data_IF_986734542991
#
_entry.id   IF_986734542991
#
_cell.length_a   1.000
_cell.length_b   1.000
_cell.length_c   1.000
_cell.angle_alpha   90.00
_cell.angle_beta   90.00
_cell.angle_gamma   90.00
#
_symmetry.space_group_name_H-M   'P 1'
#
loop_
_entity.id
_entity.type
_entity.pdbx_description
1 polymer ?
#
# COMPACT_ATOMS: atom_id res chain seq x y z
N UNK A 1 26.50 35.68 58.02
CA UNK A 1 25.13 36.46 57.32
C UNK A 1 25.03 35.03 55.62
N UNK A 2 25.32 34.39 55.86
CA UNK A 2 25.56 33.76 54.16
C UNK A 2 24.97 32.33 54.33
N UNK A 3 24.03 31.90 55.21
CA UNK A 3 22.70 30.92 55.18
C UNK A 3 21.62 31.22 54.32
N UNK A 4 21.36 32.22 54.25
CA UNK A 4 19.47 32.60 53.64
C UNK A 4 19.79 32.54 52.19
N UNK A 5 20.53 32.61 51.46
CA UNK A 5 20.52 32.68 50.16
C UNK A 5 20.93 31.46 49.45
N UNK A 6 21.57 30.61 49.72
CA UNK A 6 21.23 29.50 48.95
C UNK A 6 20.45 28.57 49.33
N UNK A 7 19.62 28.31 50.63
CA UNK A 7 17.88 27.64 50.61
C UNK A 7 17.06 27.87 49.48
N UNK A 8 17.11 29.79 49.29
CA UNK A 8 16.11 29.96 48.65
C UNK A 8 16.56 29.87 47.20
N UNK A 9 17.63 29.95 46.71
CA UNK A 9 18.09 29.39 45.14
C UNK A 9 17.54 27.71 44.84
N UNK A 10 17.88 26.82 46.18
CA UNK A 10 17.16 25.30 45.58
C UNK A 10 15.65 25.45 45.82
N UNK A 11 15.33 26.35 46.43
CA UNK A 11 13.64 26.09 46.45
C UNK A 11 13.69 26.43 44.94
N UNK A 12 13.93 27.81 44.35
CA UNK A 12 13.38 27.97 42.86
C UNK A 12 13.98 27.20 42.09
N UNK A 13 14.87 26.40 42.07
CA UNK A 13 15.04 25.19 41.08
C UNK A 13 14.40 23.96 41.64
N UNK A 14 14.04 23.89 42.64
CA UNK A 14 12.95 21.93 42.98
C UNK A 14 11.97 22.90 42.33
N UNK A 15 10.95 24.12 42.50
CA UNK A 15 9.88 24.35 41.88
C UNK A 15 9.67 24.57 40.26
N UNK A 16 11.23 24.78 40.06
CA UNK A 16 10.92 24.29 38.35
C UNK A 16 11.14 23.45 38.03
N UNK A 17 12.10 22.48 38.16
CA UNK A 17 12.20 21.14 38.14
C UNK A 17 10.55 20.34 38.02
N UNK A 18 9.92 20.60 39.47
CA UNK A 18 8.32 19.95 39.45
C UNK A 18 7.38 19.78 38.34
N UNK A 19 7.43 21.64 38.11
CA UNK A 19 6.61 22.21 36.97
C UNK A 19 6.77 21.86 35.87
N UNK A 20 8.36 21.45 35.41
CA UNK A 20 8.76 20.85 33.98
C UNK A 20 8.19 19.67 34.01
N UNK A 21 8.58 18.69 35.41
CA UNK A 21 7.71 17.19 35.04
C UNK A 21 5.97 17.55 35.25
N UNK A 22 5.25 18.09 35.87
CA UNK A 22 4.37 18.18 35.49
C UNK A 22 3.64 18.08 34.33
N UNK A 23 4.72 19.27 33.56
CA UNK A 23 4.14 19.62 32.04
C UNK A 23 4.65 18.87 31.31
N UNK A 24 5.28 17.72 31.68
CA UNK A 24 5.84 16.20 30.88
C UNK A 24 4.89 15.47 30.89
N UNK A 25 4.16 15.40 32.16
CA UNK A 25 3.43 14.47 31.95
C UNK A 25 2.00 14.22 32.37
N UNK A 26 2.05 15.81 31.76
CA UNK A 26 0.41 16.47 31.10
C UNK A 26 0.53 16.47 29.76
N UNK A 27 1.63 16.47 28.70
CA UNK A 27 2.14 16.39 27.24
C UNK A 27 1.45 14.66 27.02
N UNK A 28 2.25 13.97 28.24
CA UNK A 28 2.14 12.58 28.20
C UNK A 28 0.69 12.08 27.99
N UNK A 29 0.09 12.79 29.33
CA UNK A 29 -1.84 11.75 29.38
C UNK A 29 -2.53 12.58 28.15
N UNK A 30 -2.16 13.69 27.50
CA UNK A 30 -2.88 13.92 26.32
C UNK A 30 -2.21 13.73 24.98
N UNK A 31 -1.20 13.19 25.05
CA UNK A 31 -0.69 12.25 23.83
C UNK A 31 -0.98 10.43 24.07
N UNK A 32 -1.71 9.62 25.31
CA UNK A 32 -2.31 8.99 25.28
C UNK A 32 -4.10 9.11 25.29
N UNK A 33 -4.34 10.26 25.08
CA UNK A 33 -5.84 9.81 24.83
C UNK A 33 -6.34 9.21 23.25
N UNK A 34 -7.23 8.77 23.49
CA UNK A 34 -7.74 8.44 22.52
C UNK A 34 -8.19 9.03 21.37
N UNK A 35 -8.92 9.83 21.95
CA UNK A 35 -9.72 11.43 21.25
C UNK A 35 -8.56 12.14 20.37
N UNK A 36 -7.44 12.12 20.60
CA UNK A 36 -6.57 12.97 19.70
C UNK A 36 -5.59 11.73 19.07
N UNK A 37 -5.35 10.75 19.47
CA UNK A 37 -4.55 9.31 18.47
C UNK A 37 -5.62 9.25 17.13
N UNK A 38 -6.76 9.23 17.34
CA UNK A 38 -7.97 9.02 16.21
C UNK A 38 -7.98 9.81 15.25
N UNK A 39 -7.35 10.99 15.35
CA UNK A 39 -6.94 11.99 14.31
C UNK A 39 -6.13 11.26 13.16
N UNK A 40 -5.71 10.40 12.90
CA UNK A 40 -4.99 9.73 11.95
C UNK A 40 -5.73 8.39 11.41
N UNK A 41 -7.29 8.53 12.08
CA UNK A 41 -7.37 6.82 11.42
C UNK A 41 -8.55 7.16 10.34
N UNK A 42 -8.55 8.44 9.57
CA UNK A 42 -9.70 8.87 8.79
C UNK A 42 -9.05 8.78 7.36
N UNK A 43 -7.79 8.55 7.08
CA UNK A 43 -7.01 9.77 6.52
C UNK A 43 -7.04 8.55 4.36
N UNK A 44 -7.44 7.44 4.38
CA UNK A 44 -7.71 7.38 3.18
C UNK A 44 -8.71 6.49 2.47
N UNK A 45 -9.14 6.04 1.64
CA UNK A 45 -10.36 5.45 1.38
C UNK A 45 -10.34 3.64 1.22
N UNK A 46 -11.27 3.23 1.88
CA UNK A 46 -11.19 1.91 2.74
C UNK A 46 -12.76 1.57 1.90
N UNK A 47 -12.69 0.29 1.35
CA UNK A 47 -13.39 -0.78 0.41
C UNK A 47 -13.49 -1.91 1.34
N UNK A 48 -14.98 -2.00 1.11
CA UNK A 48 -15.51 -3.42 2.20
C UNK A 48 -15.29 -4.57 1.21
N UNK A 49 -14.49 -5.15 1.33
CA UNK A 49 -14.43 -6.23 1.11
C UNK A 49 -15.05 -7.53 0.93
N UNK A 50 -16.26 -8.28 0.44
CA UNK A 50 -17.22 -9.32 1.06
C UNK A 50 -16.94 -10.66 0.67
N UNK A 51 -15.80 -10.96 -0.27
CA UNK A 51 -15.51 -12.60 -0.60
C UNK A 51 -14.17 -12.12 -1.40
N UNK A 52 -13.27 -13.18 -1.58
CA UNK A 52 -12.73 -13.35 -2.54
C UNK A 52 -12.70 -14.56 -3.15
N UNK A 53 -12.39 -14.68 -4.26
CA UNK A 53 -12.47 -16.05 -5.33
C UNK A 53 -11.51 -15.90 -6.42
N UNK A 54 -10.93 -17.16 -6.78
CA UNK A 54 -10.41 -17.27 -7.91
C UNK A 54 -11.22 -18.12 -9.33
N UNK A 55 -10.32 -18.08 -10.45
CA UNK A 55 -10.64 -18.77 -11.67
C UNK A 55 -8.92 -19.93 -11.95
N UNK A 56 -9.19 -20.86 -11.82
CA UNK A 56 -8.40 -21.86 -12.68
C UNK A 56 -8.05 -21.42 -13.96
N UNK A 57 -6.07 -21.69 -14.44
CA UNK A 57 -5.77 -21.69 -15.48
C UNK A 57 -6.73 -21.83 -17.07
N UNK A 58 -7.47 -23.03 -16.47
CA UNK A 58 -8.34 -23.46 -17.37
C UNK A 58 -9.61 -22.35 -18.20
N UNK A 59 -10.03 -21.62 -17.17
CA UNK A 59 -10.95 -20.38 -18.08
C UNK A 59 -9.61 -19.83 -18.98
N UNK A 60 -8.53 -19.50 -18.98
CA UNK A 60 -8.15 -18.92 -19.51
C UNK A 60 -7.39 -19.25 -20.81
N UNK A 61 -8.11 -20.74 -21.18
CA UNK A 61 -7.82 -21.64 -22.46
C UNK A 61 -8.37 -21.11 -23.64
N UNK A 62 -9.64 -20.55 -23.57
CA UNK A 62 -10.17 -19.59 -24.88
C UNK A 62 -9.63 -18.18 -25.14
N UNK A 63 -8.11 -18.12 -24.29
CA UNK A 63 -7.53 -16.79 -24.95
C UNK A 63 -6.27 -16.96 -24.88
N UNK A 64 -5.94 -18.58 -25.79
CA UNK A 64 -4.42 -18.96 -26.02
C UNK A 64 -3.78 -19.63 -24.72
N UNK A 65 -4.44 -19.60 -23.34
CA UNK A 65 -3.46 -19.84 -22.39
C UNK A 65 -3.00 -18.43 -21.63
N UNK A 66 -3.24 -17.69 -22.34
CA UNK A 66 -2.27 -15.87 -22.00
C UNK A 66 -3.07 -15.57 -20.31
N UNK A 67 -2.48 -15.14 -19.74
CA UNK A 67 -2.32 -14.77 -18.19
C UNK A 67 -1.98 -13.21 -18.34
N UNK A 68 -3.12 -12.25 -18.47
CA UNK A 68 -2.58 -10.60 -18.92
C UNK A 68 -2.93 -10.24 -17.60
N UNK A 69 -2.96 -8.89 -17.08
CA UNK A 69 -4.04 -7.96 -16.90
C UNK A 69 -5.09 -7.93 -16.88
N UNK A 70 -5.79 -7.75 -18.43
CA UNK A 70 -6.81 -6.98 -18.69
C UNK A 70 -7.36 -8.57 -18.87
N UNK A 71 -7.38 -9.32 -19.17
CA UNK A 71 -7.75 -10.53 -18.98
C UNK A 71 -8.41 -10.70 -17.90
N UNK A 72 -6.75 -10.99 -16.73
CA UNK A 72 -7.57 -11.60 -15.51
C UNK A 72 -9.01 -10.66 -14.67
N UNK A 73 -8.77 -9.29 -15.56
CA UNK A 73 -9.66 -8.36 -15.03
C UNK A 73 -11.16 -8.82 -15.36
N UNK A 74 -11.16 -8.42 -16.71
CA UNK A 74 -12.05 -9.59 -17.44
C UNK A 74 -12.90 -10.50 -16.75
N UNK A 75 -12.12 -11.41 -16.75
CA UNK A 75 -12.59 -12.85 -16.04
C UNK A 75 -13.40 -12.59 -14.45
N UNK A 76 -12.32 -11.69 -13.48
CA UNK A 76 -12.82 -11.31 -12.43
C UNK A 76 -14.50 -10.62 -12.47
N UNK A 77 -14.03 -9.38 -13.82
CA UNK A 77 -15.80 -9.10 -14.15
C UNK A 77 -16.79 -10.09 -14.35
N UNK A 78 -16.07 -10.73 -14.92
CA UNK A 78 -17.46 -11.84 -15.70
C UNK A 78 -18.14 -12.81 -14.09
N UNK A 79 -16.82 -13.07 -13.46
CA UNK A 79 -17.00 -13.84 -12.09
C UNK A 79 -18.22 -13.06 -11.12
N UNK A 80 -18.30 -11.73 -11.46
CA UNK A 80 -19.18 -10.75 -10.53
C UNK A 80 -18.25 -9.86 -9.39
N UNK A 81 -16.93 -9.66 -9.80
CA UNK A 81 -15.99 -9.41 -9.36
C UNK A 81 -14.64 -8.74 -9.72
N UNK A 82 -13.69 -7.53 -8.74
CA UNK A 82 -12.60 -7.30 -9.89
C UNK A 82 -11.35 -8.15 -9.23
N UNK A 83 -10.57 -7.25 -9.64
CA UNK A 83 -8.69 -7.79 -9.36
C UNK A 83 -8.95 -7.10 -7.91
N UNK A 84 -8.30 -8.05 -6.76
CA UNK A 84 -8.33 -7.43 -5.36
C UNK A 84 -7.28 -6.24 -4.62
N UNK A 85 -7.85 -5.40 -3.80
CA UNK A 85 -7.31 -4.42 -3.50
C UNK A 85 -6.56 -4.07 -2.67
N UNK A 86 -5.30 -4.29 -1.57
CA UNK A 86 -4.89 -4.42 -0.30
C UNK A 86 -4.55 -3.81 0.48
N UNK A 87 -5.52 -3.10 0.67
CA UNK A 87 -5.97 -1.31 1.79
C UNK A 87 -5.20 -1.63 2.80
N UNK A 88 -5.49 -2.72 3.78
CA UNK A 88 -5.19 -2.53 4.87
C UNK A 88 -4.59 -4.08 5.87
N UNK A 89 -4.59 -4.21 6.88
CA UNK A 89 -3.39 -5.56 7.10
C UNK A 89 -4.62 -6.50 7.30
N UNK A 90 -5.23 -6.36 7.82
CA UNK A 90 -6.68 -7.70 7.89
C UNK A 90 -6.79 -7.39 5.64
N UNK A 91 -7.11 -6.94 5.20
CA UNK A 91 -6.93 -7.72 3.45
C UNK A 91 -5.81 -8.32 3.28
N UNK A 92 -4.79 -7.51 3.69
CA UNK A 92 -3.19 -8.11 3.05
C UNK A 92 -3.58 -9.74 3.80
N UNK A 93 -4.02 -9.99 4.90
CA UNK A 93 -3.90 -11.20 5.63
C UNK A 93 -5.09 -12.08 4.83
N UNK A 94 -6.11 -11.62 4.62
CA UNK A 94 -6.94 -12.45 3.54
C UNK A 94 -6.83 -12.92 2.75
N UNK A 95 -6.00 -12.04 1.57
CA UNK A 95 -5.54 -12.28 0.27
C UNK A 95 -4.61 -13.09 0.38
N UNK A 96 -3.42 -13.44 1.27
CA UNK A 96 -2.51 -14.39 1.77
C UNK A 96 -3.16 -15.42 2.13
N UNK A 97 -3.54 -15.83 2.78
CA UNK A 97 -4.85 -17.37 3.31
C UNK A 97 -5.24 -17.09 2.52
N UNK A 98 -6.20 -16.90 1.15
CA UNK A 98 -6.90 -17.03 0.26
C UNK A 98 -5.81 -17.74 -0.88
N UNK A 99 -4.97 -16.87 -0.67
CA UNK A 99 -3.61 -17.99 -2.14
C UNK A 99 -3.03 -18.95 -1.73
N UNK A 100 -2.90 -19.10 -0.40
CA UNK A 100 -2.82 -20.46 0.24
C UNK A 100 -3.54 -21.47 0.37
N UNK A 101 -4.59 -20.96 -0.04
CA UNK A 101 -5.91 -22.24 -0.24
C UNK A 101 -5.87 -22.78 -1.57
N UNK A 102 -5.53 -21.72 -2.42
CA UNK A 102 -6.06 -22.29 -4.03
C UNK A 102 -4.57 -22.24 -4.33
N UNK A 103 -3.75 -21.73 -3.83
CA UNK A 103 -2.33 -22.51 -4.29
C UNK A 103 -1.95 -24.01 -4.02
N UNK A 104 -1.13 -24.57 -5.18
CA UNK A 104 -0.85 -25.78 -4.80
C UNK A 104 0.87 -26.25 -4.27
N UNK A 105 0.78 -26.85 -3.18
CA UNK A 105 2.03 -26.75 -2.39
C UNK A 105 3.29 -27.44 -3.67
N UNK A 106 2.67 -28.34 -4.54
CA UNK A 106 3.75 -28.91 -5.10
C UNK A 106 4.14 -27.60 -6.24
N UNK A 107 3.05 -27.05 -7.11
CA UNK A 107 3.80 -25.93 -7.75
C UNK A 107 4.93 -25.05 -6.26
N UNK A 108 4.11 -24.53 -5.20
CA UNK A 108 5.38 -23.97 -4.67
C UNK A 108 5.05 -22.36 -4.78
N UNK A 109 4.32 -21.94 -5.73
CA UNK A 109 4.33 -20.48 -5.51
C UNK A 109 2.98 -20.38 -6.01
N UNK A 110 2.34 -18.84 -5.90
CA UNK A 110 1.18 -18.54 -6.42
C UNK A 110 1.56 -16.86 -6.28
N UNK A 111 0.55 -16.76 -7.99
CA UNK A 111 0.94 -15.11 -8.56
C UNK A 111 -0.41 -14.66 -8.65
N UNK A 112 -0.79 -13.48 -8.34
CA UNK A 112 -2.17 -13.06 -9.50
C UNK A 112 -1.64 -11.66 -9.48
N UNK A 113 -2.65 -10.72 -10.12
CA UNK A 113 -2.77 -9.73 -10.51
C UNK A 113 -3.50 -8.98 -9.74
N UNK A 114 -3.30 -8.01 -9.07
CA UNK A 114 -4.04 -6.83 -7.98
C UNK A 114 -4.57 -5.91 -9.06
N UNK A 115 -5.72 -5.02 -8.15
CA UNK A 115 -6.59 -4.09 -8.92
C UNK A 115 -5.61 -2.99 -8.62
N UNK A 116 -4.08 -2.99 -8.60
CA UNK A 116 -3.23 -1.56 -8.32
C UNK A 116 -2.39 -1.41 -9.14
N UNK A 117 -2.74 -0.04 -10.23
CA UNK A 117 -1.40 -0.25 -11.65
C UNK A 117 -1.40 1.40 -11.65
N UNK A 118 -0.53 1.57 -12.73
CA UNK A 118 -0.01 2.92 -13.00
C UNK A 118 -0.47 3.61 -14.18
N UNK A 119 -1.98 2.70 -15.03
CA UNK A 119 -2.43 3.31 -16.03
C UNK A 119 -2.47 4.44 -16.08
N UNK A 120 -3.23 5.30 -15.22
CA UNK A 120 -3.30 6.50 -15.37
C UNK A 120 -1.97 7.54 -15.72
N UNK A 121 -1.41 7.12 -14.36
CA UNK A 121 -0.01 7.74 -14.56
C UNK A 121 0.74 7.92 -16.00
N UNK A 122 0.35 6.70 -17.06
CA UNK A 122 1.36 6.31 -18.23
C UNK A 122 0.52 6.93 -19.29
N UNK A 123 -0.98 6.78 -19.79
CA UNK A 123 -1.50 6.89 -20.65
C UNK A 123 -2.63 7.78 -20.52
N UNK A 124 -3.07 8.43 -19.57
CA UNK A 124 -4.16 9.31 -18.96
C UNK A 124 -3.44 11.04 -18.51
N UNK A 125 -2.63 10.70 -18.39
CA UNK A 125 -1.77 12.00 -17.30
C UNK A 125 -1.95 12.88 -19.25
N UNK A 126 -2.44 14.17 -18.41
CA UNK A 126 -2.25 15.43 -19.72
C UNK A 126 -1.24 16.29 -19.78
N UNK A 127 -0.48 16.64 -18.47
CA UNK A 127 0.46 17.40 -17.66
C UNK A 127 1.72 16.52 -18.19
N UNK A 128 2.69 17.19 -19.26
CA UNK A 128 3.79 16.66 -19.78
C UNK A 128 4.94 15.99 -18.43
N UNK A 129 4.71 17.19 -17.79
CA UNK A 129 5.84 16.95 -16.64
C UNK A 129 5.25 16.24 -15.28
N UNK A 130 4.12 15.41 -15.42
CA UNK A 130 3.70 14.63 -14.68
C UNK A 130 3.75 12.99 -15.46
N UNK A 131 3.93 12.91 -16.52
CA UNK A 131 3.68 11.69 -16.89
C UNK A 131 4.48 10.96 -16.46
N UNK A 132 4.60 9.42 -16.20
CA UNK A 132 5.43 7.98 -15.85
C UNK A 132 5.85 7.87 -17.39
N UNK A 133 6.62 7.41 -17.38
CA UNK A 133 7.27 6.65 -18.08
C UNK A 133 8.00 5.25 -17.78
N UNK A 134 7.18 4.10 -18.29
CA UNK A 134 7.48 2.77 -17.39
C UNK A 134 8.88 2.48 -17.84
N UNK A 135 9.95 1.27 -17.79
CA UNK A 135 10.66 0.93 -17.59
C UNK A 135 11.78 1.53 -17.11
N UNK A 136 13.39 0.73 -16.70
CA UNK A 136 13.83 1.00 -15.69
C UNK A 136 14.85 2.21 -16.33
N UNK A 137 14.92 2.15 -17.63
CA UNK A 137 15.71 3.28 -18.14
C UNK A 137 14.82 4.60 -17.93
N UNK A 138 13.95 4.56 -18.05
CA UNK A 138 13.43 6.08 -17.51
C UNK A 138 12.51 5.92 -16.40
N UNK A 139 13.10 5.70 -15.41
CA UNK A 139 12.52 5.44 -14.05
C UNK A 139 11.87 7.05 -13.65
N UNK A 140 11.17 7.35 -13.16
CA UNK A 140 10.14 8.04 -12.75
C UNK A 140 9.56 8.21 -11.81
N UNK A 141 9.53 9.43 -10.87
CA UNK A 141 8.52 9.32 -9.75
C UNK A 141 7.13 9.51 -10.04
N UNK A 142 6.94 9.85 -11.13
CA UNK A 142 5.58 10.19 -11.26
C UNK A 142 4.61 8.67 -11.73
N UNK A 143 5.17 7.70 -11.81
CA UNK A 143 4.55 6.33 -11.56
C UNK A 143 3.57 6.28 -10.19
N UNK A 144 2.53 6.71 -10.50
CA UNK A 144 1.83 6.57 -9.27
C UNK A 144 0.83 5.12 -9.35
N UNK A 145 1.08 4.56 -8.59
CA UNK A 145 0.47 3.21 -8.35
C UNK A 145 -0.92 4.02 -7.71
N UNK A 146 -2.45 3.32 -8.19
CA UNK A 146 -3.77 3.30 -7.48
C UNK A 146 -4.51 2.30 -7.57
N UNK A 147 -5.34 2.59 -6.32
CA UNK A 147 -6.50 1.56 -6.47
C UNK A 147 -7.60 2.01 -7.42
N UNK A 148 -7.83 1.74 -8.40
CA UNK A 148 -8.36 2.48 -9.80
C UNK A 148 -9.70 1.53 -9.86
N UNK A 149 -10.50 0.94 -9.37
CA UNK A 149 -11.19 -0.44 -9.65
C UNK A 149 -12.26 0.26 -8.62
N UNK A 150 -13.71 -0.36 -9.22
CA UNK A 150 -15.01 -0.08 -8.29
C UNK A 150 -15.10 0.69 -7.65
N UNK A 151 -15.41 0.55 -6.27
CA UNK A 151 -15.97 1.83 -5.31
C UNK A 151 -14.05 2.61 -4.94
N UNK A 152 -13.13 2.99 -5.91
CA UNK A 152 -11.76 3.39 -6.00
C UNK A 152 -12.07 4.10 -7.45
N UNK A 153 -12.69 3.96 -8.29
CA UNK A 153 -12.65 4.90 -9.19
C UNK A 153 -13.20 5.84 -9.02
N UNK A 154 -12.46 7.34 -9.56
CA UNK A 154 -12.83 8.71 -9.66
C UNK A 154 -14.02 8.61 -10.53
N UNK A 155 -15.39 9.71 -10.16
CA UNK A 155 -15.93 9.80 -10.60
C UNK A 155 -16.03 10.16 -11.95
N UNK A 156 -14.98 11.24 -12.10
CA UNK A 156 -15.10 11.96 -12.78
C UNK A 156 -13.56 11.69 -14.14
N UNK A 157 -12.82 10.54 -13.89
CA UNK A 157 -11.26 10.40 -14.41
C UNK A 157 -11.44 9.02 -14.47
N UNK A 158 -11.80 8.40 -15.38
CA UNK A 158 -11.49 6.65 -15.43
C UNK A 158 -10.29 6.47 -15.33
N UNK A 159 -9.49 5.23 -14.55
CA UNK A 159 -8.87 4.79 -14.05
C UNK A 159 -7.73 5.42 -13.01
N UNK A 160 -8.12 6.62 -12.68
CA UNK A 160 -8.01 7.32 -11.24
C UNK A 160 -8.72 6.56 -10.13
N UNK A 161 -7.74 6.60 -9.27
CA UNK A 161 -8.32 6.00 -8.20
C UNK A 161 -7.52 6.54 -6.31
N UNK A 162 -7.53 5.77 -5.77
CA UNK A 162 -6.99 6.03 -4.45
C UNK A 162 -5.11 5.82 -4.43
N UNK A 163 -4.46 6.53 -4.56
CA UNK A 163 -2.87 6.26 -4.97
C UNK A 163 -2.46 5.82 -3.41
N UNK A 164 -1.58 4.82 -3.66
CA UNK A 164 -1.09 4.33 -2.48
C UNK A 164 0.65 4.53 -2.70
N UNK A 165 1.15 4.15 -4.06
CA UNK A 165 2.81 4.15 -3.93
C UNK A 165 3.21 5.24 -5.17
N UNK A 166 3.94 6.13 -5.18
CA UNK A 166 4.99 6.95 -6.34
C UNK A 166 6.09 6.17 -6.28
N UNK A 167 6.78 6.35 -7.64
CA UNK A 167 8.34 6.14 -8.29
C UNK A 167 7.81 4.37 -8.73
N UNK A 168 8.83 4.45 -9.64
CA UNK A 168 8.74 3.24 -10.70
C UNK A 168 9.98 2.02 -9.92
N UNK A 169 10.39 2.73 -9.22
CA UNK A 169 11.66 1.69 -8.68
C UNK A 169 11.44 2.53 -7.61
N UNK A 170 12.24 1.05 -6.64
CA UNK A 170 12.12 1.97 -5.15
C UNK A 170 13.10 2.93 -4.73
N UNK A 171 14.37 2.22 -5.41
CA UNK A 171 15.51 3.06 -5.35
C UNK A 171 15.74 4.32 -5.38
N UNK A 172 14.73 5.13 -5.96
CA UNK A 172 14.51 6.41 -6.79
C UNK A 172 13.79 7.15 -5.25
N UNK A 173 15.43 8.21 -5.17
CA UNK A 173 14.87 9.21 -3.82
C UNK A 173 13.48 9.79 -4.52
N UNK A 174 13.04 9.64 -3.25
CA UNK A 174 11.57 10.25 -3.09
C UNK A 174 10.22 9.38 -3.91
N UNK A 175 10.68 7.65 -3.45
CA UNK A 175 9.72 7.17 -3.49
C UNK A 175 9.21 6.48 -2.67
N UNK A 176 8.10 5.89 -2.78
CA UNK A 176 7.60 5.52 -1.11
C UNK A 176 6.14 5.33 -1.45
N UNK A 177 5.06 5.04 -0.29
CA UNK A 177 3.80 5.25 0.07
C UNK A 177 3.34 6.33 0.00
N UNK A 178 2.31 6.81 -0.12
CA UNK A 178 1.43 7.29 -0.24
C UNK A 178 0.29 7.55 0.43
N UNK A 179 -0.90 8.70 1.28
CA UNK A 179 -1.65 8.92 1.31
C UNK A 179 -1.96 7.76 2.91
N UNK A 180 -1.04 7.03 3.68
CA UNK A 180 -1.54 6.62 4.63
C UNK A 180 -2.23 4.41 4.11
N UNK A 181 -1.66 4.16 3.24
CA UNK A 181 -1.65 2.96 2.98
C UNK A 181 -0.46 2.22 3.33
N UNK A 182 -0.36 0.74 3.62
CA UNK A 182 0.70 -0.06 4.14
C UNK A 182 1.30 -0.31 2.42
N UNK A 183 2.72 -0.54 2.76
CA UNK A 183 3.46 -0.91 1.41
C UNK A 183 4.21 -2.58 2.02
N UNK A 184 3.84 -3.28 1.00
CA UNK A 184 3.41 -4.76 1.07
C UNK A 184 4.89 -5.02 0.06
N UNK A 185 5.21 -4.37 -1.07
CA UNK A 185 6.24 -4.64 -1.71
C UNK A 185 7.58 -5.70 -1.10
N UNK A 186 8.13 -5.98 -2.04
CA UNK A 186 9.19 -7.27 -1.45
C UNK A 186 10.67 -6.26 -1.50
N UNK A 187 11.73 -6.53 -0.93
CA UNK A 187 12.83 -5.86 -0.97
C UNK A 187 13.55 -5.44 -2.01
N UNK A 188 13.49 -3.84 -2.71
CA UNK A 188 14.13 -3.28 -3.40
C UNK A 188 13.05 -3.41 -4.24
N UNK A 189 11.42 -3.51 -4.72
CA UNK A 189 10.51 -3.30 -5.39
C UNK A 189 9.44 -2.10 -4.87
N UNK A 190 9.22 -1.53 -6.16
CA UNK A 190 9.50 -1.71 -7.62
C UNK A 190 11.02 -1.41 -7.97
N UNK A 191 11.17 -2.98 -9.20
CA UNK A 191 12.59 -2.87 -9.23
C UNK A 191 12.22 -2.95 -10.95
N UNK A 192 11.70 -2.86 -11.79
CA UNK A 192 11.25 -3.01 -13.35
C UNK A 192 10.94 -1.90 -13.63
N UNK A 193 10.66 -1.51 -13.14
CA UNK A 193 9.37 0.06 -13.58
C UNK A 193 7.99 -0.31 -14.17
N UNK A 194 7.76 -1.30 -13.99
CA UNK A 194 6.50 -2.34 -14.93
C UNK A 194 5.27 -1.53 -14.07
N UNK A 195 4.20 -1.70 -14.60
CA UNK A 195 3.13 -1.12 -14.38
C UNK A 195 1.89 -1.62 -13.46
N UNK A 196 1.96 -2.63 -13.50
CA UNK A 196 0.95 -3.73 -12.81
C UNK A 196 1.47 -4.12 -11.70
N UNK A 197 0.86 -3.81 -10.47
CA UNK A 197 0.50 -4.82 -9.03
C UNK A 197 0.78 -6.14 -9.29
N UNK A 198 1.82 -7.34 -9.23
CA UNK A 198 1.46 -8.39 -8.80
C UNK A 198 1.77 -9.10 -6.90
N UNK A 199 0.60 -9.64 -6.87
CA UNK A 199 1.16 -10.14 -5.47
C UNK A 199 1.72 -11.76 -5.36
N UNK A 200 2.61 -11.90 -5.22
CA UNK A 200 3.12 -13.41 -4.39
C UNK A 200 2.92 -14.09 -3.52
N UNK A 201 3.12 -14.91 -3.61
CA UNK A 201 3.20 -15.85 -2.51
C UNK A 201 3.34 -17.57 -2.22
N UNK A 202 4.99 -17.81 -1.72
CA UNK A 202 5.95 -18.36 -1.52
C UNK A 202 5.27 -19.81 -0.66
N UNK A 203 4.33 -20.65 -1.12
CA UNK A 203 3.51 -21.90 -0.43
C UNK A 203 4.85 -22.46 0.46
N UNK A 204 5.57 -22.60 -0.02
CA UNK A 204 6.77 -23.50 1.12
C UNK A 204 7.66 -23.15 1.63
N UNK A 205 7.43 -21.33 2.47
CA UNK A 205 7.64 -20.41 3.48
C UNK A 205 6.12 -20.12 4.16
N UNK A 206 6.74 -20.42 5.64
CA UNK A 206 5.88 -19.51 6.55
C UNK A 206 5.63 -18.46 6.72
N UNK A 207 5.43 -17.57 5.25
CA UNK A 207 5.82 -16.23 5.06
C UNK A 207 4.14 -15.15 4.68
N UNK A 208 3.96 -14.12 4.47
CA UNK A 208 2.84 -13.78 3.78
C UNK A 208 3.23 -13.23 2.46
N UNK A 209 2.35 -12.95 1.52
CA UNK A 209 2.73 -12.28 0.41
C UNK A 209 3.27 -10.92 0.25
N UNK A 210 3.74 -10.90 -0.91
CA UNK A 210 4.79 -9.85 -0.80
C UNK A 210 4.01 -8.99 -2.40
N UNK A 211 4.51 -7.94 -2.76
CA UNK A 211 4.32 -7.01 -3.72
C UNK A 211 5.23 -6.95 -4.82
N UNK A 212 4.87 -7.51 -6.53
CA UNK A 212 6.37 -6.88 -7.30
C UNK A 212 5.47 -6.40 -8.53
N UNK A 213 6.32 -5.11 -9.07
CA UNK A 213 6.12 -4.76 -10.56
C UNK A 213 6.22 -5.31 -11.44
N UNK A 214 4.80 -5.92 -12.48
CA UNK A 214 4.90 -7.01 -13.01
C UNK A 214 4.57 -6.07 -14.33
N UNK A 215 4.69 -6.83 -15.68
CA UNK A 215 4.41 -6.29 -17.03
C UNK A 215 3.00 -6.85 -17.05
N UNK A 216 2.26 -6.69 -18.41
CA UNK A 216 0.89 -7.01 -18.53
C UNK A 216 0.92 -8.72 -18.72
N UNK A 217 2.04 -9.72 -18.64
CA UNK A 217 2.42 -10.80 -18.73
C UNK A 217 3.29 -11.22 -17.48
N UNK A 218 2.26 -12.13 -16.72
CA UNK A 218 2.88 -13.39 -15.44
C UNK A 218 2.43 -14.29 -15.59
#
# INVERSE_FOLDING_TARGET
MVAGEAGTRALSAMRTVVQWMALLLLLQYVGSHPSFTAAGEDEHVRVKIKKYFSFPHSEFIIYDSQVTYDLSLRICILGGGLLTADQTPAAHESITDYMRQVGDVANGEVFTYMGGDTIYSVHREKDPDKICRPGVAEASLNCIFEWNLGEFEHPEETYRGAQFFRGSLHSLTGAGRMNGYESYWEHHYPAHGEMFLISHLDLRKNTTATWYDGSDYA
#
